data_IF_822771475259
#
_entry.id   IF_822771475259
#
_cell.length_a   1.000
_cell.length_b   1.000
_cell.length_c   1.000
_cell.angle_alpha   90.00
_cell.angle_beta   90.00
_cell.angle_gamma   90.00
#
_symmetry.space_group_name_H-M   'P 1'
#
loop_
_entity.id
_entity.type
_entity.pdbx_description
1 polymer ?
#
# COMPACT_ATOMS: atom_id res chain seq x y z
N UNK A 1 -0.24 74.61 -57.12
CA UNK A 1 -1.37 74.64 -56.37
C UNK A 1 -1.23 73.05 -55.86
N UNK A 2 -2.06 73.46 -54.91
CA UNK A 2 -3.15 74.09 -54.08
C UNK A 2 -3.45 73.05 -52.84
N UNK A 3 -2.93 74.29 -51.64
CA UNK A 3 -3.87 73.97 -50.52
C UNK A 3 -4.26 72.65 -49.66
N UNK A 4 -3.81 72.27 -48.34
CA UNK A 4 -3.95 72.86 -47.75
C UNK A 4 -5.62 72.39 -46.95
N UNK A 5 -5.20 71.47 -45.98
CA UNK A 5 -6.28 71.07 -44.53
C UNK A 5 -5.54 70.03 -43.80
N UNK A 6 -4.77 70.43 -42.56
CA UNK A 6 -5.72 70.39 -41.04
C UNK A 6 -6.59 69.48 -40.96
N UNK A 7 -6.80 68.89 -39.66
CA UNK A 7 -6.15 69.02 -38.47
C UNK A 7 -6.88 67.67 -37.31
N UNK A 8 -6.30 67.37 -36.65
CA UNK A 8 -6.75 66.81 -35.57
C UNK A 8 -6.17 65.49 -34.67
N UNK A 9 -5.14 66.08 -33.96
CA UNK A 9 -4.83 65.66 -32.64
C UNK A 9 -5.00 63.79 -32.61
N UNK A 10 -3.83 63.03 -32.03
CA UNK A 10 -3.51 63.15 -30.42
C UNK A 10 -1.64 62.76 -30.02
N UNK A 11 -0.88 63.79 -29.57
CA UNK A 11 0.01 63.15 -29.26
C UNK A 11 -0.26 61.64 -27.58
N UNK A 12 0.49 60.49 -28.02
CA UNK A 12 0.24 59.66 -26.55
C UNK A 12 2.22 58.95 -26.94
N UNK A 13 2.77 59.28 -25.71
CA UNK A 13 3.94 59.06 -25.43
C UNK A 13 3.74 57.60 -25.15
N UNK A 14 4.81 56.81 -25.74
CA UNK A 14 4.76 55.22 -25.59
C UNK A 14 5.98 55.36 -24.62
N UNK A 15 5.18 54.77 -23.17
CA UNK A 15 6.14 54.64 -21.73
C UNK A 15 6.84 53.46 -22.34
N UNK A 16 8.48 53.50 -22.59
CA UNK A 16 9.21 52.10 -22.53
C UNK A 16 9.31 51.20 -21.51
N UNK A 17 8.41 50.21 -21.44
CA UNK A 17 7.80 49.00 -20.21
C UNK A 17 9.43 48.18 -20.29
N UNK A 18 10.47 48.68 -19.44
CA UNK A 18 11.39 47.32 -18.78
C UNK A 18 10.63 46.24 -18.54
N UNK A 19 11.07 45.39 -19.59
CA UNK A 19 11.08 43.82 -19.10
C UNK A 19 11.81 43.31 -18.71
N UNK A 20 12.13 43.43 -17.20
CA UNK A 20 12.69 42.72 -16.34
C UNK A 20 12.60 41.15 -16.86
N UNK A 21 12.68 40.05 -17.10
CA UNK A 21 12.69 38.69 -17.36
C UNK A 21 12.82 37.75 -16.35
N UNK A 22 11.79 38.18 -15.23
CA UNK A 22 11.56 36.96 -14.07
C UNK A 22 11.29 35.70 -14.34
N UNK A 23 12.85 35.14 -14.11
CA UNK A 23 12.56 33.67 -14.31
C UNK A 23 11.64 33.27 -12.81
N UNK A 24 10.54 33.06 -12.90
CA UNK A 24 9.53 32.39 -12.21
C UNK A 24 10.75 30.37 -12.15
N UNK A 25 11.47 30.22 -11.45
CA UNK A 25 11.74 28.38 -11.54
C UNK A 25 10.72 28.46 -10.51
N UNK A 26 9.86 27.63 -11.43
CA UNK A 26 8.70 26.75 -10.98
C UNK A 26 9.74 25.69 -10.12
N UNK A 27 9.78 25.67 -9.16
CA UNK A 27 10.04 24.23 -8.02
C UNK A 27 8.88 23.52 -7.94
N UNK A 28 8.09 23.22 -8.97
CA UNK A 28 7.04 21.74 -8.37
C UNK A 28 8.19 20.60 -8.36
N UNK A 29 7.88 20.31 -7.20
CA UNK A 29 8.20 19.42 -6.39
C UNK A 29 7.96 18.26 -6.84
N UNK A 30 8.93 17.76 -7.95
CA UNK A 30 8.13 15.80 -8.21
C UNK A 30 8.70 15.14 -7.07
N UNK A 31 8.10 15.58 -5.60
CA UNK A 31 7.89 14.10 -4.87
C UNK A 31 6.26 13.84 -4.60
N UNK A 32 6.38 12.82 -5.71
CA UNK A 32 5.30 12.02 -5.70
C UNK A 32 5.53 11.07 -4.39
N UNK A 33 5.37 12.02 -3.17
CA UNK A 33 6.03 11.76 -1.77
C UNK A 33 4.83 10.46 -1.21
N UNK A 34 5.16 9.05 -1.33
CA UNK A 34 4.95 7.72 -0.86
C UNK A 34 4.02 8.15 0.89
N UNK A 35 2.79 7.97 0.34
CA UNK A 35 1.73 8.47 1.49
C UNK A 35 2.00 7.21 2.68
N UNK A 36 1.92 6.47 2.60
CA UNK A 36 2.49 4.84 3.44
C UNK A 36 3.51 5.05 4.10
N UNK A 37 3.47 5.52 5.62
CA UNK A 37 4.66 5.94 6.17
C UNK A 37 4.16 4.89 8.01
N UNK A 38 5.48 3.99 8.25
CA UNK A 38 5.34 3.28 8.92
C UNK A 38 5.05 4.32 10.71
N UNK A 39 3.88 4.37 11.29
CA UNK A 39 3.51 4.66 12.59
C UNK A 39 2.78 5.77 12.28
N UNK A 40 2.49 6.32 11.04
CA UNK A 40 1.41 6.59 10.68
C UNK A 40 0.26 6.32 9.79
N UNK A 41 -1.09 7.56 9.67
CA UNK A 41 -2.50 6.19 9.29
C UNK A 41 -1.99 5.90 8.10
N UNK A 42 -2.49 4.71 7.78
CA UNK A 42 -2.74 4.38 6.52
C UNK A 42 -3.78 5.08 5.20
N UNK A 43 -2.89 5.34 3.87
CA UNK A 43 -3.60 5.85 2.82
C UNK A 43 -5.38 5.40 2.85
N UNK A 44 -6.01 5.97 2.90
CA UNK A 44 -7.48 5.84 2.64
C UNK A 44 -7.42 5.21 1.22
N UNK A 45 -8.04 3.95 0.85
CA UNK A 45 -8.39 3.74 -0.55
C UNK A 45 -10.06 3.39 -0.65
N UNK A 46 -10.46 2.58 -1.38
CA UNK A 46 -11.46 2.83 -1.74
C UNK A 46 -12.06 2.31 -3.56
N UNK A 47 -12.86 1.33 -3.64
CA UNK A 47 -13.20 0.29 -4.88
C UNK A 47 -13.64 -0.97 -4.93
N UNK A 48 -13.77 -1.05 -5.95
CA UNK A 48 -15.08 -2.65 -6.31
C UNK A 48 -13.86 -3.74 -6.01
N UNK A 49 -14.08 -4.65 -5.41
CA UNK A 49 -13.53 -6.13 -4.81
C UNK A 49 -14.31 -7.12 -5.41
N UNK A 50 -13.63 -8.30 -5.77
CA UNK A 50 -15.04 -9.63 -5.90
C UNK A 50 -14.30 -9.56 -4.25
N UNK A 51 -15.66 -10.40 -3.57
CA UNK A 51 -15.28 -11.16 -2.50
C UNK A 51 -16.95 -12.16 -2.98
N UNK A 52 -16.55 -14.00 -2.60
CA UNK A 52 -17.09 -14.84 -2.75
C UNK A 52 -17.69 -14.89 -4.30
N UNK A 53 -16.79 -14.21 -5.40
CA UNK A 53 -17.16 -13.81 -6.77
C UNK A 53 -18.34 -13.27 -6.93
N UNK A 54 -18.44 -12.05 -5.97
CA UNK A 54 -19.70 -11.05 -6.25
C UNK A 54 -19.06 -9.93 -6.13
N UNK A 55 -19.49 -8.85 -7.39
CA UNK A 55 -18.76 -7.35 -6.69
C UNK A 55 -19.16 -6.65 -5.38
N UNK A 56 -18.49 -6.22 -4.75
CA UNK A 56 -18.80 -5.34 -3.55
C UNK A 56 -18.04 -4.53 -3.55
N UNK A 57 -18.11 -2.91 -3.37
CA UNK A 57 -17.38 -1.92 -2.96
C UNK A 57 -16.72 -1.79 -1.20
N UNK A 58 -15.50 -2.08 -1.41
CA UNK A 58 -14.76 -2.08 0.23
C UNK A 58 -14.23 -0.79 -0.06
N UNK A 59 -13.98 -0.02 1.21
CA UNK A 59 -13.29 0.70 1.85
C UNK A 59 -12.06 0.26 3.01
N UNK A 60 -10.87 1.28 3.41
CA UNK A 60 -10.04 0.72 4.28
C UNK A 60 -11.04 1.07 5.89
N UNK A 61 -12.10 1.50 5.93
CA UNK A 61 -12.99 1.70 6.93
C UNK A 61 -13.40 0.53 7.60
N UNK A 62 -14.22 -0.17 6.41
CA UNK A 62 -14.47 -1.60 6.76
C UNK A 62 -13.76 -2.45 7.58
N UNK A 63 -12.36 -2.22 7.57
CA UNK A 63 -11.25 -3.17 8.78
C UNK A 63 -11.01 -2.04 10.10
N UNK A 64 -11.50 -1.01 10.23
CA UNK A 64 -11.76 -0.77 10.95
C UNK A 64 -12.14 -1.76 12.39
N UNK A 65 -10.92 -1.46 13.82
CA UNK A 65 -10.98 -2.31 14.80
C UNK A 65 -10.56 -3.80 14.55
N UNK A 66 -10.06 -4.11 13.33
CA UNK A 66 -9.33 -5.42 13.10
C UNK A 66 -7.82 -5.34 12.49
N UNK A 67 -7.09 -6.32 12.34
CA UNK A 67 -5.70 -5.91 11.85
C UNK A 67 -6.12 -6.13 10.46
N UNK A 68 -5.24 -5.49 9.44
CA UNK A 68 -5.60 -5.60 8.17
C UNK A 68 -3.78 -5.70 7.21
N UNK A 69 -4.06 -7.31 6.72
CA UNK A 69 -2.94 -6.96 5.69
C UNK A 69 -2.99 -7.15 4.05
N UNK A 70 -2.72 -5.48 3.80
CA UNK A 70 -2.79 -5.39 2.57
C UNK A 70 -2.16 -5.41 1.42
N UNK A 71 -1.79 -6.23 0.38
CA UNK A 71 -1.01 -6.81 -0.17
C UNK A 71 -1.51 -6.45 -1.68
N UNK A 72 -0.26 -5.55 -2.63
CA UNK A 72 -0.46 -5.37 -4.01
C UNK A 72 0.39 -6.92 -4.56
N UNK A 73 -0.19 -7.01 -5.94
CA UNK A 73 0.44 -7.55 -7.12
C UNK A 73 0.67 -7.42 -8.61
N UNK A 74 1.78 -7.29 -8.83
CA UNK A 74 1.93 -7.20 -9.82
C UNK A 74 0.74 -7.24 -11.15
N UNK A 75 0.05 -8.36 -11.94
CA UNK A 75 -1.09 -8.42 -12.81
C UNK A 75 -1.58 -9.94 -12.04
N UNK A 76 -2.59 -9.87 -12.46
CA UNK A 76 -3.77 -11.40 -12.95
C UNK A 76 -3.01 -11.88 -14.08
N UNK A 77 -3.52 -13.67 -13.96
CA UNK A 77 -2.74 -14.56 -15.10
C UNK A 77 -1.48 -14.56 -15.41
N UNK A 78 -0.36 -14.34 -14.18
CA UNK A 78 1.07 -14.22 -14.32
C UNK A 78 1.53 -15.91 -13.60
N UNK A 79 2.82 -15.44 -13.17
CA UNK A 79 3.54 -16.83 -12.91
C UNK A 79 3.34 -16.78 -10.98
N UNK A 80 4.01 -15.97 -10.45
CA UNK A 80 4.09 -16.15 -8.86
C UNK A 80 2.88 -15.37 -8.24
N UNK A 81 2.35 -14.18 -8.65
CA UNK A 81 1.21 -13.82 -8.21
C UNK A 81 -0.10 -14.85 -7.42
N UNK A 82 -0.31 -15.68 -8.73
CA UNK A 82 -1.36 -17.05 -7.88
C UNK A 82 -1.10 -17.80 -6.57
N UNK A 83 0.48 -18.20 -6.79
CA UNK A 83 0.93 -18.66 -5.64
C UNK A 83 0.75 -18.06 -4.54
N UNK A 84 1.02 -16.99 -4.67
CA UNK A 84 0.99 -15.83 -3.17
C UNK A 84 -0.34 -15.54 -3.02
N UNK A 85 -1.46 -15.26 -4.08
CA UNK A 85 -2.71 -15.05 -3.52
C UNK A 85 -3.70 -16.18 -2.95
N UNK A 86 -3.03 -17.64 -3.50
CA UNK A 86 -3.61 -18.99 -2.80
C UNK A 86 -3.10 -19.01 -1.46
N UNK A 87 -1.72 -18.52 -1.67
CA UNK A 87 -1.19 -19.26 -0.07
C UNK A 87 -1.84 -18.42 0.91
N UNK A 88 -2.20 -17.16 0.54
CA UNK A 88 -3.21 -16.18 1.58
C UNK A 88 -4.36 -16.98 2.33
N UNK A 89 -5.01 -17.58 1.11
CA UNK A 89 -6.18 -17.66 0.61
C UNK A 89 -6.51 -19.18 1.56
N UNK A 90 -5.87 -20.09 1.30
CA UNK A 90 -5.45 -21.89 1.82
C UNK A 90 -5.26 -21.42 3.63
N UNK A 91 -4.67 -20.65 3.61
CA UNK A 91 -4.09 -20.01 5.70
C UNK A 91 -5.26 -19.00 6.17
N UNK A 92 -6.62 -18.82 5.18
CA UNK A 92 -7.00 -17.31 5.80
C UNK A 92 -7.48 -17.34 6.99
N UNK A 93 -8.07 -18.98 7.54
CA UNK A 93 -8.23 -19.12 8.93
C UNK A 93 -7.67 -18.70 10.14
N UNK A 94 -6.53 -18.70 9.93
CA UNK A 94 -5.04 -18.37 11.16
C UNK A 94 -5.56 -16.91 11.20
N UNK A 95 -5.39 -16.08 9.81
CA UNK A 95 -5.62 -14.38 10.12
C UNK A 95 -6.51 -14.39 11.05
N UNK A 96 -7.86 -15.20 10.63
CA UNK A 96 -9.34 -14.59 10.96
C UNK A 96 -8.70 -14.99 12.37
N UNK A 97 -8.60 -16.18 13.14
CA UNK A 97 -8.12 -16.62 14.42
C UNK A 97 -7.59 -15.71 15.33
N UNK A 98 -6.48 -14.57 14.35
CA UNK A 98 -6.02 -13.28 15.19
C UNK A 98 -6.64 -11.95 14.42
N UNK A 99 -8.39 -12.23 14.27
CA UNK A 99 -8.70 -11.05 14.35
C UNK A 99 -8.09 -9.74 12.98
N UNK A 100 -7.91 -10.87 12.07
CA UNK A 100 -6.65 -9.60 11.22
C UNK A 100 -8.12 -10.42 9.58
N UNK A 101 -8.13 -9.03 8.68
CA UNK A 101 -8.51 -9.45 7.81
C UNK A 101 -7.16 -9.62 6.68
N UNK A 102 -7.27 -9.86 5.17
CA UNK A 102 -6.55 -9.94 4.13
C UNK A 102 -7.47 -9.35 3.30
N UNK A 103 -6.24 -8.79 2.11
CA UNK A 103 -6.67 -7.96 1.13
C UNK A 103 -6.04 -7.86 0.08
N UNK A 104 -5.71 -8.24 -1.28
CA UNK A 104 -4.97 -8.62 -2.37
C UNK A 104 -6.07 -7.25 -3.29
N UNK A 105 -4.65 -6.50 -3.75
CA UNK A 105 -5.01 -5.37 -5.01
C UNK A 105 -3.83 -5.59 -5.86
N UNK A 106 -4.29 -5.83 -7.51
CA UNK A 106 -3.82 -4.97 -8.56
C UNK A 106 -4.23 -4.08 -8.81
N UNK A 107 -3.07 -3.62 -10.38
CA UNK A 107 -4.19 -3.10 -10.99
C UNK A 107 -5.15 -3.19 -11.87
N UNK A 108 -5.77 -4.34 -12.01
CA UNK A 108 -6.77 -5.04 -13.25
C UNK A 108 -8.09 -4.69 -12.70
N UNK A 109 -8.57 -5.07 -13.42
CA UNK A 109 -10.01 -4.36 -13.46
C UNK A 109 -11.07 -5.75 -12.55
N UNK A 110 -11.91 -5.38 -12.19
CA UNK A 110 -12.76 -6.64 -11.13
C UNK A 110 -13.00 -7.56 -12.14
N UNK A 111 -13.38 -7.21 -13.35
CA UNK A 111 -13.96 -8.11 -14.11
C UNK A 111 -12.80 -9.45 -14.40
N UNK A 112 -11.46 -8.84 -14.74
CA UNK A 112 -10.55 -9.41 -14.73
C UNK A 112 -10.62 -10.59 -13.38
N UNK A 113 -10.41 -10.26 -12.11
CA UNK A 113 -10.24 -10.91 -10.81
C UNK A 113 -11.38 -11.74 -11.11
N UNK A 114 -12.42 -11.72 -11.30
CA UNK A 114 -13.90 -12.59 -11.32
C UNK A 114 -13.46 -13.73 -12.34
N UNK A 115 -13.11 -13.23 -13.66
CA UNK A 115 -12.95 -14.66 -14.80
C UNK A 115 -11.22 -15.37 -13.90
N UNK A 116 -10.55 -14.64 -13.16
CA UNK A 116 -9.78 -15.60 -12.83
C UNK A 116 -9.43 -16.25 -11.46
N UNK A 117 -10.39 -16.12 -10.04
CA UNK A 117 -11.27 -16.80 -9.67
C UNK A 117 -11.87 -17.95 -10.18
N UNK A 118 -12.59 -17.45 -11.51
CA UNK A 118 -13.73 -18.86 -12.19
C UNK A 118 -12.56 -19.83 -12.44
N UNK A 119 -11.44 -19.22 -12.96
CA UNK A 119 -9.94 -20.15 -13.41
C UNK A 119 -9.79 -21.02 -12.50
N UNK A 120 -9.75 -22.66 -13.13
CA UNK A 120 -9.50 -23.61 -11.76
C UNK A 120 -7.81 -23.22 -11.85
N UNK A 121 -7.13 -23.65 -10.61
CA UNK A 121 -5.92 -23.85 -10.12
C UNK A 121 -4.83 -24.26 -11.42
N UNK A 122 -5.71 -25.84 -11.77
CA UNK A 122 -4.30 -25.97 -12.60
C UNK A 122 -4.34 -25.95 -14.02
N UNK A 123 -4.84 -25.06 -14.14
CA UNK A 123 -4.59 -23.77 -15.56
C UNK A 123 -4.01 -22.55 -15.32
N UNK A 124 -3.49 -22.38 -14.23
CA UNK A 124 -3.15 -20.94 -13.69
C UNK A 124 -4.14 -20.15 -12.72
N UNK A 125 -5.50 -20.34 -12.68
CA UNK A 125 -6.22 -19.80 -12.10
C UNK A 125 -6.36 -19.70 -10.75
N UNK A 126 -7.08 -19.15 -9.81
CA UNK A 126 -7.04 -19.57 -8.36
C UNK A 126 -8.03 -19.93 -7.86
N UNK A 127 -9.22 -20.43 -8.56
CA UNK A 127 -10.30 -20.78 -7.78
C UNK A 127 -10.63 -20.43 -6.40
N UNK A 128 -11.58 -21.11 -5.79
CA UNK A 128 -12.66 -20.09 -4.62
C UNK A 128 -11.18 -19.53 -3.85
N UNK A 129 -11.94 -18.68 -3.51
CA UNK A 129 -11.00 -17.35 -3.05
C UNK A 129 -11.82 -16.79 -1.31
N UNK A 130 -11.08 -16.84 -0.32
CA UNK A 130 -11.97 -16.27 1.19
C UNK A 130 -11.75 -15.11 1.38
N UNK A 131 -11.38 -14.43 0.68
CA UNK A 131 -11.07 -12.69 0.86
C UNK A 131 -11.25 -12.06 -0.23
N UNK A 132 -10.88 -10.59 -0.16
CA UNK A 132 -11.10 -9.55 -1.56
C UNK A 132 -10.44 -9.51 -2.04
N UNK A 133 -10.27 -9.47 -3.51
CA UNK A 133 -9.46 -9.33 -4.67
C UNK A 133 -9.72 -7.75 -4.98
N UNK A 134 -9.16 -6.69 -4.84
CA UNK A 134 -9.45 -4.88 -4.88
C UNK A 134 -9.07 -4.45 -6.14
N UNK A 135 -9.87 -3.97 -7.06
CA UNK A 135 -9.30 -3.63 -8.53
C UNK A 135 -9.00 -2.01 -8.46
N UNK A 136 -7.51 -2.04 -8.29
CA UNK A 136 -7.03 -0.52 -8.72
C UNK A 136 -6.87 0.18 -9.99
N UNK A 137 -7.67 -0.05 -10.64
CA UNK A 137 -7.67 0.18 -12.28
C UNK A 137 -7.05 1.70 -12.52
N UNK A 138 -7.56 2.86 -11.46
CA UNK A 138 -7.23 3.98 -11.43
C UNK A 138 -5.52 4.01 -10.95
N UNK A 139 -5.05 2.96 -10.40
CA UNK A 139 -3.83 3.15 -10.29
C UNK A 139 -3.60 3.93 -8.73
N UNK A 140 -4.23 4.86 -8.57
CA UNK A 140 -4.03 5.90 -7.43
C UNK A 140 -4.11 5.56 -5.92
N UNK A 141 -4.64 3.79 -5.60
CA UNK A 141 -4.18 3.26 -4.47
C UNK A 141 -2.57 2.52 -4.57
N UNK A 142 -1.83 1.89 -5.65
CA UNK A 142 -0.78 1.60 -5.72
C UNK A 142 0.18 2.52 -5.64
N UNK A 143 -0.32 3.51 -6.16
CA UNK A 143 0.31 5.11 -5.98
C UNK A 143 0.32 5.98 -4.53
N UNK A 144 -0.62 5.88 -4.17
CA UNK A 144 -1.00 6.39 -2.99
C UNK A 144 -0.26 5.41 -1.76
N UNK A 145 -0.05 4.33 -1.89
CA UNK A 145 0.97 3.18 -0.95
C UNK A 145 2.27 3.09 -1.41
N UNK A 146 2.79 3.53 -2.54
CA UNK A 146 4.14 4.28 -2.63
C UNK A 146 5.01 2.85 -3.80
N UNK A 147 3.95 1.83 -4.34
CA UNK A 147 4.40 0.51 -4.88
C UNK A 147 4.06 0.44 -6.20
N UNK A 148 3.43 1.64 -6.59
CA UNK A 148 3.65 1.82 -8.41
C UNK A 148 4.54 1.79 -9.00
N UNK A 149 5.00 0.88 -10.00
CA UNK A 149 6.16 1.03 -11.33
C UNK A 149 5.65 2.15 -12.24
N UNK A 150 5.64 3.12 -12.01
CA UNK A 150 5.03 4.36 -13.24
C UNK A 150 5.17 4.15 -14.48
N UNK A 151 6.38 3.51 -15.08
CA UNK A 151 7.39 3.28 -16.42
C UNK A 151 5.99 1.94 -17.09
N UNK A 152 6.21 0.90 -15.81
CA UNK A 152 5.66 -0.40 -16.47
C UNK A 152 3.94 -0.56 -15.94
N UNK A 153 3.41 0.19 -15.36
CA UNK A 153 1.81 0.70 -15.09
C UNK A 153 1.06 -0.78 -14.40
N UNK A 154 2.25 -1.19 -13.20
CA UNK A 154 2.04 -2.30 -12.65
C UNK A 154 2.26 -2.31 -11.04
N UNK A 155 1.67 -2.75 -10.18
CA UNK A 155 2.43 -2.28 -8.95
C UNK A 155 3.44 -3.89 -8.47
N UNK A 156 4.61 -2.97 -7.61
CA UNK A 156 5.23 -4.29 -6.96
C UNK A 156 4.92 -4.74 -5.98
N UNK A 157 5.58 -5.87 -5.32
CA UNK A 157 5.17 -7.14 -4.48
C UNK A 157 4.94 -6.50 -3.26
N UNK A 158 4.32 -5.24 -2.95
CA UNK A 158 4.12 -4.77 -1.91
C UNK A 158 2.77 -5.50 -0.45
N UNK A 159 3.40 -5.08 0.86
CA UNK A 159 2.64 -5.78 1.90
C UNK A 159 2.69 -4.58 3.07
N UNK A 160 1.18 -4.63 3.28
CA UNK A 160 0.85 -3.34 4.66
C UNK A 160 0.51 -4.15 5.97
N UNK A 161 1.10 -4.25 6.66
CA UNK A 161 0.61 -4.33 8.29
C UNK A 161 -0.25 -3.25 8.81
N UNK A 162 -1.51 -3.34 8.60
CA UNK A 162 -2.34 -1.84 9.62
C UNK A 162 -3.15 -2.49 10.88
N UNK A 163 -2.95 -1.90 11.44
CA UNK A 163 -3.42 -2.05 12.77
C UNK A 163 -4.62 -2.04 13.05
N UNK A 164 -5.58 -2.22 14.26
CA UNK A 164 -7.17 -1.74 14.49
C UNK A 164 -7.20 -0.30 14.77
N UNK A 165 -6.58 0.12 14.55
CA UNK A 165 -6.54 2.16 14.36
C UNK A 165 -6.02 2.92 13.20
N UNK A 166 -5.73 1.87 11.90
CA UNK A 166 -5.58 1.99 10.77
C UNK A 166 -4.07 2.73 10.87
N UNK A 167 -2.71 2.89 11.54
CA UNK A 167 -1.89 2.81 11.94
C UNK A 167 -0.96 1.84 10.94
N UNK A 168 -0.27 2.15 9.78
CA UNK A 168 1.05 1.38 9.18
C UNK A 168 1.81 1.14 10.21
N UNK A 169 1.76 -0.24 10.82
CA UNK A 169 3.30 -0.97 11.81
C UNK A 169 3.90 -2.03 10.52
N UNK A 170 4.15 -2.24 9.60
CA UNK A 170 4.87 -2.68 8.95
C UNK A 170 4.68 -2.84 7.73
N UNK A 171 6.12 -2.56 6.55
CA UNK A 171 5.88 -2.59 5.07
C UNK A 171 7.20 -3.35 4.38
N UNK A 172 6.68 -4.29 3.56
CA UNK A 172 7.53 -5.31 2.76
C UNK A 172 7.55 -4.87 1.31
N UNK A 173 8.53 -4.46 0.83
CA UNK A 173 7.86 -4.65 -0.62
C UNK A 173 9.43 -5.67 -1.36
N UNK A 174 8.89 -6.47 -1.87
CA UNK A 174 9.93 -7.26 -2.96
C UNK A 174 9.98 -6.91 -4.34
N UNK A 175 11.12 -7.10 -5.09
CA UNK A 175 10.48 -6.66 -6.82
C UNK A 175 9.67 -7.86 -6.95
N UNK A 176 9.68 -8.02 -8.35
CA UNK A 176 9.09 -9.09 -9.64
C UNK A 176 9.16 -10.23 -9.47
N UNK A 177 10.29 -10.39 -9.38
CA UNK A 177 10.55 -12.44 -9.33
C UNK A 177 10.64 -12.87 -7.84
N UNK A 178 10.10 -12.46 -6.83
CA UNK A 178 10.52 -12.69 -5.68
C UNK A 178 9.34 -12.73 -4.90
N UNK A 179 8.58 -13.87 -4.52
CA UNK A 179 7.48 -14.60 -3.98
C UNK A 179 7.57 -13.43 -2.02
N UNK A 180 6.60 -13.46 -1.86
CA UNK A 180 6.52 -13.40 -0.36
C UNK A 180 5.83 -14.53 0.73
N UNK A 181 6.45 -14.66 2.11
CA UNK A 181 6.47 -15.71 2.80
C UNK A 181 4.99 -15.09 3.97
N UNK A 182 3.95 -16.33 4.18
CA UNK A 182 3.14 -16.35 4.70
C UNK A 182 3.67 -16.43 6.23
N UNK A 183 3.88 -17.26 6.41
CA UNK A 183 4.52 -17.56 7.60
C UNK A 183 5.07 -16.63 8.53
N UNK A 184 6.31 -15.55 7.73
CA UNK A 184 6.73 -14.31 8.11
C UNK A 184 5.59 -12.96 8.74
N UNK A 185 4.36 -12.86 7.52
CA UNK A 185 3.36 -12.04 7.92
C UNK A 185 2.47 -12.58 8.84
N UNK A 186 2.33 -14.12 8.75
CA UNK A 186 1.68 -14.17 10.87
C UNK A 186 2.78 -13.87 11.53
N UNK A 187 3.91 -14.09 11.60
CA UNK A 187 4.63 -13.97 12.83
C UNK A 187 4.57 -12.96 13.29
N UNK A 188 4.66 -11.26 12.26
CA UNK A 188 4.94 -10.40 12.72
C UNK A 188 3.14 -9.65 12.99
N UNK A 189 2.80 -10.50 12.49
CA UNK A 189 1.14 -10.09 13.33
C UNK A 189 1.09 -10.45 14.33
N UNK A 190 1.64 -11.61 15.20
CA UNK A 190 1.60 -12.51 16.24
C UNK A 190 2.70 -11.58 17.22
N UNK A 191 3.41 -10.76 16.81
CA UNK A 191 4.46 -9.67 17.23
C UNK A 191 3.77 -8.79 17.82
N UNK A 192 3.29 -7.91 16.55
CA UNK A 192 2.55 -6.49 16.85
C UNK A 192 1.45 -6.85 17.48
N UNK A 193 0.52 -7.69 17.81
CA UNK A 193 -0.46 -7.86 18.80
C UNK A 193 0.43 -8.04 20.40
N UNK A 194 1.10 -9.05 20.18
CA UNK A 194 1.82 -9.32 21.71
C UNK A 194 1.99 -7.92 22.38
N UNK A 195 2.91 -7.31 21.34
CA UNK A 195 3.45 -5.72 21.66
C UNK A 195 2.61 -4.82 22.17
N UNK A 196 1.20 -4.84 21.59
CA UNK A 196 -0.18 -3.80 22.07
C UNK A 196 -0.58 -4.31 23.43
N UNK A 197 -0.82 -5.99 23.26
CA UNK A 197 -1.52 -6.26 24.46
C UNK A 197 -0.15 -6.19 26.07
N UNK A 198 0.97 -6.40 25.79
CA UNK A 198 1.89 -6.40 27.00
C UNK A 198 2.73 -4.85 27.24
N UNK A 199 2.91 -4.58 26.70
CA UNK A 199 4.04 -3.30 26.19
C UNK A 199 5.64 -3.59 26.63
N UNK A 200 5.95 -5.10 26.22
CA UNK A 200 7.32 -5.54 26.08
C UNK A 200 7.79 -5.29 24.64
N UNK A 201 9.16 -5.76 24.37
CA UNK A 201 9.19 -6.00 23.10
C UNK A 201 9.71 -7.04 22.68
N UNK A 202 9.23 -7.53 21.29
CA UNK A 202 10.03 -8.50 20.75
C UNK A 202 11.37 -8.68 20.53
N UNK A 203 12.18 -9.68 20.41
CA UNK A 203 13.67 -9.45 19.77
C UNK A 203 13.92 -9.98 18.32
N UNK A 204 14.64 -10.34 17.69
CA UNK A 204 15.11 -10.75 16.45
C UNK A 204 14.92 -12.15 16.49
N UNK A 205 13.64 -12.64 15.34
CA UNK A 205 13.64 -14.06 14.83
C UNK A 205 12.25 -14.54 16.23
N UNK A 206 11.93 -13.66 17.00
CA UNK A 206 11.03 -13.57 17.99
C UNK A 206 9.88 -14.60 17.52
N UNK A 207 9.35 -15.35 17.80
CA UNK A 207 8.47 -16.24 17.77
C UNK A 207 7.78 -17.24 18.65
N UNK A 208 6.04 -16.79 18.99
CA UNK A 208 5.46 -17.37 20.17
C UNK A 208 6.02 -19.15 20.80
N UNK A 209 6.04 -20.18 19.37
CA UNK A 209 6.40 -20.71 19.40
C UNK A 209 8.06 -21.88 19.83
N UNK A 210 8.84 -21.07 19.06
CA UNK A 210 10.34 -21.22 19.20
C UNK A 210 11.17 -20.32 19.95
N UNK A 211 11.21 -19.05 20.10
CA UNK A 211 11.78 -17.94 20.62
C UNK A 211 10.67 -17.26 21.46
N UNK A 212 10.00 -17.29 22.77
CA UNK A 212 9.14 -16.74 22.97
C UNK A 212 10.04 -15.74 23.98
N UNK A 213 10.88 -15.74 24.34
CA UNK A 213 11.38 -14.55 25.51
C UNK A 213 11.55 -12.92 24.68
N UNK A 214 10.97 -12.05 26.04
CA UNK A 214 10.50 -10.60 25.77
C UNK A 214 11.76 -9.88 26.69
N UNK A 215 11.29 -8.94 25.93
CA UNK A 215 12.74 -7.48 26.47
C UNK A 215 12.07 -6.29 27.46
N UNK A 216 11.84 -6.19 28.40
CA UNK A 216 10.91 -4.78 28.99
C UNK A 216 11.99 -3.83 28.32
N UNK A 217 11.03 -2.47 27.93
CA UNK A 217 11.75 -1.67 27.18
C UNK A 217 12.17 -0.29 28.59
N UNK A 218 13.41 -1.08 29.01
CA UNK A 218 13.36 -0.24 30.67
C UNK A 218 14.95 -0.66 30.64
N UNK A 219 16.23 0.22 31.69
CA UNK A 219 17.44 -0.05 31.35
C UNK A 219 17.15 -0.60 32.32
N UNK A 220 16.86 -1.18 33.79
CA UNK A 220 16.40 -2.25 34.62
C UNK A 220 16.12 -3.43 33.94
N UNK A 221 14.42 -3.61 33.71
CA UNK A 221 14.01 -4.99 33.54
C UNK A 221 14.82 -5.41 32.15
N UNK A 222 15.74 -4.85 30.98
CA UNK A 222 16.01 -5.46 29.91
C UNK A 222 17.06 -6.58 30.24
N UNK A 223 18.13 -5.98 31.76
CA UNK A 223 18.92 -6.96 32.00
C UNK A 223 18.15 -8.38 32.41
N UNK A 224 17.12 -8.48 32.24
CA UNK A 224 16.92 -10.36 33.06
C UNK A 224 17.02 -10.86 31.60
N UNK A 225 16.40 -10.28 30.47
CA UNK A 225 16.79 -10.73 28.84
C UNK A 225 18.32 -11.35 28.60
N UNK A 226 19.12 -9.91 28.92
CA UNK A 226 20.46 -10.16 28.53
C UNK A 226 21.26 -10.67 29.48
N UNK A 227 21.22 -11.45 30.71
CA UNK A 227 21.70 -11.95 31.34
C UNK A 227 21.36 -13.57 31.10
N UNK A 228 20.17 -14.02 30.08
CA UNK A 228 19.96 -15.06 29.94
C UNK A 228 20.88 -15.59 28.49
N UNK A 229 20.73 -14.16 27.64
CA UNK A 229 21.10 -14.70 26.04
C UNK A 229 22.54 -13.83 25.37
N UNK A 230 23.38 -13.40 26.73
CA UNK A 230 24.37 -12.91 26.39
C UNK A 230 25.28 -13.57 26.87
#
# INVERSE_FOLDING_TARGET
MSFLARTLLRNIPVAAKNLAYTRTLSTTSYLACCKAQVQKPAPQFKGIAVVNAEFKEIQLSDFKGKYLVLFFYPLDFTFVCPTEIIAFSDRIKEFKALDTEVVGVSVDSHFSHLAWVNTPRKDGGLGKMEYPLLADLTKKIAKDYGVLLEDAGIALRGLFIIDPKGIVRQITINDLPVGRSVDETLRLIKAFKFTDEHGEVCPAGWDPEKNKDTIKPDVKGSKSYFNKHG
#
